data_IF_185652419774
#
_entry.id   IF_185652419774
#
_cell.length_a   1.000
_cell.length_b   1.000
_cell.length_c   1.000
_cell.angle_alpha   90.00
_cell.angle_beta   90.00
_cell.angle_gamma   90.00
#
_symmetry.space_group_name_H-M   'P 1'
#
loop_
_entity.id
_entity.type
_entity.pdbx_description
1 polymer ?
#
# COMPACT_ATOMS: atom_id res chain seq x y z
N UNK A 1 -15.74 -5.85 -4.65
CA UNK A 1 -14.99 -6.22 -4.04
C UNK A 1 -14.22 -5.49 -3.08
N UNK A 2 -14.22 -5.03 -1.68
CA UNK A 2 -14.28 -4.17 -1.05
C UNK A 2 -12.37 -4.06 -1.06
N UNK A 3 -11.85 -3.18 -1.24
CA UNK A 3 -10.52 -2.79 -0.80
C UNK A 3 -10.03 -3.07 0.41
N UNK A 4 -8.72 -3.87 0.61
CA UNK A 4 -8.11 -4.04 1.23
C UNK A 4 -7.81 -2.37 2.62
N UNK A 5 -8.36 -2.35 3.66
CA UNK A 5 -8.26 -1.57 4.83
C UNK A 5 -6.45 -1.50 4.84
N UNK A 6 -6.02 0.10 4.12
CA UNK A 6 -5.01 0.49 4.21
C UNK A 6 -4.29 1.18 5.17
N UNK A 7 -3.16 0.73 5.72
CA UNK A 7 -2.50 1.64 7.01
C UNK A 7 -2.69 3.24 6.94
N UNK A 8 -2.41 4.10 5.81
CA UNK A 8 -2.54 5.34 5.08
C UNK A 8 -3.86 5.98 4.87
N UNK A 9 -4.67 5.13 4.56
CA UNK A 9 -6.12 5.60 4.41
C UNK A 9 -6.77 5.62 5.94
N UNK A 10 -6.34 5.43 6.73
CA UNK A 10 -6.91 5.71 7.83
C UNK A 10 -6.86 7.00 8.66
N UNK A 11 -6.21 8.00 8.52
CA UNK A 11 -6.64 9.53 8.39
C UNK A 11 -7.63 10.26 7.88
N UNK A 12 -8.08 9.34 6.74
CA UNK A 12 -9.35 9.33 5.67
C UNK A 12 -10.63 8.65 6.32
N UNK A 13 -9.88 7.30 6.67
CA UNK A 13 -11.31 6.89 7.66
C UNK A 13 -11.40 7.22 9.20
N UNK A 14 -10.67 8.04 9.78
CA UNK A 14 -10.83 8.61 10.92
C UNK A 14 -12.09 9.50 10.65
N UNK A 15 -11.81 10.38 9.58
CA UNK A 15 -13.14 10.75 9.03
C UNK A 15 -13.83 10.55 8.73
N UNK A 16 -13.89 9.50 7.99
CA UNK A 16 -15.37 8.63 7.72
C UNK A 16 -15.83 7.53 9.06
N UNK A 17 -15.05 7.20 9.85
CA UNK A 17 -15.29 6.84 11.02
C UNK A 17 -15.88 7.54 12.20
N UNK A 18 -15.23 8.84 12.43
CA UNK A 18 -16.33 9.83 13.36
C UNK A 18 -17.88 10.21 12.38
N UNK A 19 -17.80 10.13 10.84
CA UNK A 19 -19.14 10.07 10.56
C UNK A 19 -19.64 9.36 10.62
N UNK A 20 -19.19 7.82 10.83
CA UNK A 20 -20.06 6.90 11.42
C UNK A 20 -20.28 6.05 12.83
N UNK A 21 -19.90 7.33 13.57
CA UNK A 21 -20.06 7.36 14.97
C UNK A 21 -18.81 6.30 15.57
N UNK A 22 -17.84 5.52 14.79
CA UNK A 22 -17.15 4.74 15.42
C UNK A 22 -16.36 5.15 15.95
N UNK A 23 -15.54 4.44 17.15
CA UNK A 23 -14.21 5.15 18.22
C UNK A 23 -13.00 4.48 17.44
N UNK A 24 -12.36 5.29 16.79
CA UNK A 24 -10.94 5.10 16.57
C UNK A 24 -9.90 5.19 18.02
N UNK A 25 -9.86 4.73 19.28
CA UNK A 25 -8.92 4.73 20.16
C UNK A 25 -7.73 3.57 19.48
N UNK A 26 -6.57 3.58 20.03
CA UNK A 26 -5.83 2.88 19.68
C UNK A 26 -5.40 1.87 18.19
N UNK A 27 -5.25 2.13 17.27
CA UNK A 27 -5.83 1.86 15.81
C UNK A 27 -4.54 0.79 15.54
N UNK A 28 -3.06 0.73 16.43
CA UNK A 28 -2.15 -0.40 16.48
C UNK A 28 -2.82 -1.70 17.27
N UNK A 29 -3.55 -1.65 18.38
CA UNK A 29 -4.38 -2.04 19.27
C UNK A 29 -5.58 -3.34 18.26
N UNK A 30 -6.48 -2.40 17.77
CA UNK A 30 -7.37 -2.48 17.08
C UNK A 30 -7.07 -3.17 15.62
N UNK A 31 -5.89 -3.15 15.06
CA UNK A 31 -4.87 -3.57 14.12
C UNK A 31 -4.82 -5.18 13.96
N UNK A 32 -4.38 -5.29 15.68
CA UNK A 32 -3.15 -6.78 15.66
C UNK A 32 -4.75 -7.56 16.38
N UNK A 33 -5.75 -7.02 17.04
CA UNK A 33 -6.27 -7.85 17.79
C UNK A 33 -7.64 -8.55 16.47
N UNK A 34 -7.42 -7.44 15.12
CA UNK A 34 -8.42 -7.64 13.83
C UNK A 34 -8.08 -9.09 13.03
N UNK A 35 -6.29 -8.67 13.08
CA UNK A 35 -5.64 -9.92 12.72
C UNK A 35 -5.42 -10.98 13.44
N UNK A 36 -5.53 -11.04 14.88
CA UNK A 36 -6.17 -12.08 15.91
C UNK A 36 -7.35 -13.17 15.47
N UNK A 37 -8.43 -12.35 15.14
CA UNK A 37 -9.86 -12.86 14.47
C UNK A 37 -9.93 -13.56 12.89
N UNK A 38 -8.77 -12.67 12.24
CA UNK A 38 -8.98 -12.85 10.42
C UNK A 38 -8.05 -14.12 10.35
N UNK A 39 -6.68 -14.49 10.89
CA UNK A 39 -6.15 -15.47 10.34
C UNK A 39 -6.80 -16.84 10.62
N UNK A 40 -7.01 -16.91 11.76
CA UNK A 40 -7.95 -18.56 12.05
C UNK A 40 -9.19 -18.40 10.88
N UNK A 41 -10.22 -17.73 10.45
CA UNK A 41 -10.73 -17.14 9.75
C UNK A 41 -10.67 -18.09 8.14
N UNK A 42 -9.61 -17.55 7.85
CA UNK A 42 -9.12 -17.66 6.10
C UNK A 42 -8.36 -18.76 6.27
N UNK A 43 -7.89 -19.62 7.64
CA UNK A 43 -7.06 -20.97 7.51
C UNK A 43 -8.45 -21.73 7.68
N UNK A 44 -9.36 -21.26 7.94
CA UNK A 44 -10.78 -21.96 7.99
C UNK A 44 -10.81 -22.84 9.55
N UNK A 45 -10.58 -22.39 10.34
CA UNK A 45 -10.05 -22.73 12.30
C UNK A 45 -11.37 -21.72 12.39
N UNK A 46 -11.66 -22.39 13.92
CA UNK A 46 -12.88 -21.01 14.67
C UNK A 46 -11.67 -20.10 15.15
N UNK A 47 -12.15 -18.54 15.04
CA UNK A 47 -11.77 -17.89 15.82
C UNK A 47 -12.45 -17.78 17.08
N UNK A 48 -11.67 -17.55 17.99
CA UNK A 48 -12.17 -16.96 19.18
C UNK A 48 -11.44 -15.70 20.10
N UNK A 49 -11.95 -14.44 19.66
CA UNK A 49 -10.80 -13.54 20.44
C UNK A 49 -11.91 -12.48 21.09
N UNK A 50 -12.07 -12.74 22.21
CA UNK A 50 -12.46 -11.37 23.00
C UNK A 50 -10.62 -10.30 23.35
N UNK A 51 -11.15 -9.04 22.29
CA UNK A 51 -10.28 -8.44 22.42
C UNK A 51 -11.22 -6.72 22.78
N UNK A 52 -10.06 -6.13 23.28
CA UNK A 52 -10.62 -4.53 23.96
C UNK A 52 -11.96 -3.89 23.08
N UNK A 53 -11.10 -3.83 21.88
CA UNK A 53 -11.94 -3.52 20.29
C UNK A 53 -12.73 -4.22 19.36
N UNK A 54 -11.73 -5.06 19.56
CA UNK A 54 -12.30 -6.33 18.54
C UNK A 54 -13.24 -7.63 19.03
N UNK A 55 -14.16 -8.33 19.17
CA UNK A 55 -14.54 -9.72 19.11
C UNK A 55 -14.71 -10.55 17.82
N UNK A 56 -14.41 -11.51 18.04
CA UNK A 56 -14.55 -12.44 16.61
C UNK A 56 -14.84 -14.30 17.24
N UNK A 57 -16.02 -14.53 17.28
CA UNK A 57 -16.31 -15.80 17.63
C UNK A 57 -17.23 -16.61 16.28
N UNK A 58 -16.62 -17.49 15.70
CA UNK A 58 -17.22 -17.97 14.66
C UNK A 58 -16.47 -18.48 13.97
N UNK A 59 -16.59 -19.65 12.73
CA UNK A 59 -16.05 -20.28 12.01
C UNK A 59 -16.62 -19.96 10.37
N UNK A 60 -15.36 -19.56 9.63
CA UNK A 60 -16.63 -19.27 8.07
C UNK A 60 -16.66 -20.91 7.47
N UNK A 61 -17.85 -21.19 6.91
CA UNK A 61 -18.40 -22.63 6.42
C UNK A 61 -17.58 -22.22 5.03
N UNK A 62 -16.82 -22.03 4.59
CA UNK A 62 -15.90 -21.87 3.10
C UNK A 62 -14.47 -23.15 3.24
N UNK A 63 -14.30 -23.23 1.93
CA UNK A 63 -12.88 -24.13 1.52
C UNK A 63 -11.63 -23.00 2.11
N UNK A 64 -10.92 -23.76 2.77
CA UNK A 64 -9.88 -22.66 3.84
C UNK A 64 -8.55 -22.00 2.49
N UNK A 65 -8.37 -21.37 2.01
CA UNK A 65 -7.48 -20.71 0.72
C UNK A 65 -6.34 -20.28 1.61
N UNK A 66 -5.04 -20.74 1.25
CA UNK A 66 -3.94 -19.75 1.53
C UNK A 66 -3.94 -18.22 1.12
N UNK A 67 -4.42 -17.38 1.76
CA UNK A 67 -4.49 -15.95 1.09
C UNK A 67 -4.19 -14.99 1.85
N UNK A 68 -2.52 -14.40 1.50
CA UNK A 68 -1.83 -13.63 2.06
C UNK A 68 -2.38 -12.42 2.72
N UNK A 69 -1.89 -11.90 3.63
CA UNK A 69 -2.43 -10.60 4.40
C UNK A 69 -1.18 -9.60 3.85
N UNK A 70 -2.00 -8.50 3.09
CA UNK A 70 -0.78 -7.45 2.82
C UNK A 70 -1.44 -6.12 4.14
N UNK A 71 -0.98 -6.04 5.47
CA UNK A 71 -0.87 -4.61 6.11
C UNK A 71 -0.51 -3.72 5.96
N UNK A 72 -1.32 -2.26 5.61
CA UNK A 72 -1.05 -1.25 5.11
C UNK A 72 -0.43 -0.57 6.35
N UNK A 73 0.86 -0.49 5.67
CA UNK A 73 1.93 0.72 6.89
C UNK A 73 2.87 1.16 6.46
N UNK A 74 2.87 2.34 7.29
CA UNK A 74 3.86 3.59 7.11
C UNK A 74 4.58 3.79 8.23
N UNK A 75 4.01 3.61 9.42
CA UNK A 75 4.62 4.18 10.91
C UNK A 75 5.62 2.74 11.46
N UNK A 76 6.53 3.16 12.06
CA UNK A 76 7.25 1.83 12.30
C UNK A 76 6.85 0.63 13.57
N UNK A 77 5.76 1.00 14.24
CA UNK A 77 5.15 -0.01 14.92
C UNK A 77 4.19 -0.71 14.21
N UNK A 78 3.44 -0.26 12.64
CA UNK A 78 2.51 -0.80 12.36
C UNK A 78 3.59 -1.70 11.28
N UNK A 79 4.41 -0.88 10.59
CA UNK A 79 5.68 -2.06 9.85
C UNK A 79 6.20 -3.11 10.73
N UNK A 80 6.03 -3.11 12.02
CA UNK A 80 6.86 -4.02 13.19
C UNK A 80 5.85 -4.97 13.03
N UNK A 81 4.61 -4.44 13.45
CA UNK A 81 3.26 -5.59 13.18
C UNK A 81 2.72 -6.54 12.11
N UNK A 82 3.22 -5.61 10.58
CA UNK A 82 3.17 -6.06 9.49
C UNK A 82 4.14 -7.67 9.22
N UNK A 83 5.34 -7.20 9.93
CA UNK A 83 6.96 -8.44 9.90
C UNK A 83 6.25 -9.26 10.49
N UNK A 84 6.29 -9.28 12.30
CA UNK A 84 5.73 -9.91 12.78
C UNK A 84 4.64 -11.08 12.40
N UNK A 85 3.51 -10.85 12.17
CA UNK A 85 2.14 -11.20 11.97
C UNK A 85 1.30 -11.65 10.96
N UNK A 86 2.17 -10.77 9.83
CA UNK A 86 1.27 -11.35 8.27
C UNK A 86 2.42 -11.17 7.44
N UNK A 87 1.57 -11.60 5.79
CA UNK A 87 2.66 -11.87 4.76
C UNK A 87 3.74 -10.36 4.13
N UNK A 88 3.42 -9.33 4.10
CA UNK A 88 3.65 -8.15 4.02
C UNK A 88 2.86 -7.03 4.41
N UNK A 89 3.61 -5.71 3.33
CA UNK A 89 3.06 -4.48 3.65
C UNK A 89 2.45 -4.34 2.55
N UNK A 90 1.56 -3.28 2.29
CA UNK A 90 0.65 -2.41 1.47
C UNK A 90 1.42 -1.13 1.17
N UNK A 91 2.06 -0.29 0.37
CA UNK A 91 2.53 0.90 0.54
C UNK A 91 2.23 1.73 -0.38
N UNK A 92 1.78 3.10 -0.41
CA UNK A 92 2.06 4.31 -1.19
C UNK A 92 2.24 5.63 -0.89
N UNK A 93 1.98 6.61 -1.50
CA UNK A 93 3.08 8.14 -1.44
C UNK A 93 4.18 8.10 -0.93
N UNK A 94 5.23 7.24 -1.24
CA UNK A 94 6.56 6.83 -0.68
C UNK A 94 7.32 6.32 -2.32
N UNK A 95 8.50 7.00 -2.43
CA UNK A 95 9.45 6.37 -3.85
C UNK A 95 10.30 5.51 -2.91
N UNK A 96 11.17 5.45 -3.79
CA UNK A 96 12.39 4.25 -4.00
C UNK A 96 13.55 4.42 -2.74
N UNK A 97 13.28 5.52 -2.36
CA UNK A 97 14.58 6.09 -1.69
C UNK A 97 13.78 5.77 -0.06
N UNK A 98 12.71 6.14 0.06
CA UNK A 98 11.84 5.79 1.06
C UNK A 98 11.79 4.22 1.92
N UNK A 99 11.48 3.52 0.40
CA UNK A 99 11.23 2.63 0.97
C UNK A 99 12.21 1.50 0.69
N UNK A 100 13.50 2.20 0.10
CA UNK A 100 14.78 0.95 0.22
C UNK A 100 15.67 1.76 1.89
N UNK A 101 15.62 2.95 2.00
CA UNK A 101 15.83 2.97 3.70
C UNK A 101 15.78 3.12 4.33
N UNK A 102 13.87 2.69 4.55
CA UNK A 102 13.48 2.65 5.87
C UNK A 102 12.41 2.00 5.56
N UNK A 103 11.43 1.70 4.80
CA UNK A 103 10.19 0.93 5.30
C UNK A 103 10.73 -0.99 4.91
N UNK A 104 11.71 -1.09 3.86
CA UNK A 104 12.15 -2.41 3.55
C UNK A 104 12.87 -2.91 5.21
N UNK A 105 14.10 -2.06 5.40
CA UNK A 105 14.57 -2.38 6.19
C UNK A 105 13.98 -2.62 7.91
N UNK A 106 12.90 -1.99 7.55
CA UNK A 106 12.16 -1.64 9.43
C UNK A 106 11.28 -3.15 9.27
N UNK A 107 10.46 -3.23 7.91
CA UNK A 107 9.49 -4.80 8.59
C UNK A 107 10.44 -6.12 7.79
N UNK A 108 11.21 -6.27 7.50
CA UNK A 108 12.31 -7.51 7.23
C UNK A 108 13.12 -7.36 8.39
N UNK A 109 13.91 -6.65 9.21
CA UNK A 109 14.27 -6.63 10.97
C UNK A 109 13.13 -7.45 11.46
N UNK A 110 11.97 -6.93 11.39
CA UNK A 110 10.53 -7.15 12.48
C UNK A 110 10.16 -8.87 12.06
N UNK A 111 9.78 -9.17 10.97
CA UNK A 111 10.11 -10.38 10.01
C UNK A 111 11.00 -11.74 10.08
N UNK A 112 12.09 -11.39 10.34
CA UNK A 112 13.70 -12.30 10.88
C UNK A 112 13.54 -12.03 12.14
N UNK A 113 13.29 -11.61 12.85
CA UNK A 113 13.47 -11.10 15.15
C UNK A 113 12.03 -11.96 15.45
N UNK A 114 11.15 -12.51 14.31
CA UNK A 114 9.82 -13.38 14.34
C UNK A 114 10.28 -14.40 13.38
N UNK A 115 11.42 -15.31 13.16
CA UNK A 115 11.45 -15.90 12.74
C UNK A 115 10.62 -16.46 11.25
N UNK A 116 10.28 -15.33 10.51
CA UNK A 116 9.40 -15.58 9.79
C UNK A 116 10.16 -15.17 8.15
N UNK A 117 9.82 -15.97 6.85
CA UNK A 117 9.33 -15.48 5.66
C UNK A 117 9.90 -14.47 5.03
N UNK A 118 11.11 -13.86 4.58
CA UNK A 118 10.91 -12.31 4.13
C UNK A 118 9.58 -11.59 3.24
N UNK A 119 9.13 -10.77 3.98
CA UNK A 119 7.91 -10.12 3.99
C UNK A 119 7.57 -9.54 2.66
N UNK A 120 6.87 -9.33 1.84
CA UNK A 120 6.21 -9.07 0.33
C UNK A 120 6.10 -7.39 0.83
N UNK A 121 6.45 -6.98 -0.08
CA UNK A 121 6.27 -4.94 -0.37
C UNK A 121 5.62 -4.98 -1.12
N UNK A 122 4.21 -4.67 -1.33
CA UNK A 122 3.70 -3.78 -3.02
C UNK A 122 3.47 -2.62 -2.51
N UNK A 123 3.71 -2.13 -3.67
CA UNK A 123 3.83 -0.47 -4.17
C UNK A 123 2.69 -0.09 -4.99
N UNK A 124 1.81 0.74 -4.10
CA UNK A 124 0.99 1.58 -5.30
C UNK A 124 1.36 2.42 -5.81
N UNK A 125 1.64 2.37 -7.15
CA UNK A 125 2.95 3.18 -8.39
C UNK A 125 1.33 4.18 -9.03
N UNK A 126 1.35 5.68 -9.14
CA UNK A 126 0.85 6.23 -10.04
C UNK A 126 1.29 6.13 -11.41
N UNK A 127 0.73 5.84 -12.55
CA UNK A 127 1.51 5.74 -13.98
C UNK A 127 0.79 6.81 -14.70
N UNK A 128 1.56 7.03 -15.99
CA UNK A 128 1.14 7.83 -16.84
C UNK A 128 1.64 7.74 -18.30
N UNK A 129 1.14 7.37 -19.40
CA UNK A 129 1.97 7.15 -20.52
C UNK A 129 1.83 8.46 -21.30
N UNK A 130 1.89 9.62 -21.97
CA UNK A 130 1.98 10.49 -22.02
C UNK A 130 3.09 11.89 -23.05
N UNK A 131 2.63 12.17 -23.80
CA UNK A 131 3.06 13.39 -24.37
C UNK A 131 2.75 15.00 -23.72
N UNK A 132 1.41 14.90 -22.76
CA UNK A 132 1.45 16.20 -22.32
C UNK A 132 1.44 15.95 -20.82
N UNK A 133 2.97 16.19 -20.47
CA UNK A 133 3.66 15.72 -19.35
C UNK A 133 2.80 16.73 -18.43
N UNK A 134 2.76 18.02 -18.91
CA UNK A 134 2.12 19.45 -18.03
C UNK A 134 1.16 19.37 -17.67
N UNK A 135 -0.14 18.41 -18.09
CA UNK A 135 -1.33 17.99 -17.67
C UNK A 135 -1.51 17.22 -16.26
N UNK A 136 -0.40 15.97 -16.88
CA UNK A 136 -0.34 15.11 -15.87
C UNK A 136 0.73 15.26 -14.58
N UNK A 137 1.55 16.10 -14.84
CA UNK A 137 1.92 16.77 -13.74
C UNK A 137 1.16 17.37 -12.68
N UNK A 138 0.20 18.09 -13.02
CA UNK A 138 -1.00 18.93 -12.29
C UNK A 138 -1.92 17.87 -11.57
N UNK A 139 -2.24 16.88 -12.59
CA UNK A 139 -3.28 16.04 -11.61
C UNK A 139 -2.67 15.03 -10.26
N UNK A 140 -1.09 14.84 -11.16
CA UNK A 140 -0.42 14.34 -9.54
C UNK A 140 0.01 15.53 -8.43
N UNK A 141 0.03 17.00 -8.52
CA UNK A 141 1.00 18.13 -7.87
C UNK A 141 -0.94 18.19 -6.79
N UNK A 142 -1.55 18.00 -7.68
CA UNK A 142 -3.30 18.15 -7.04
C UNK A 142 -3.40 16.48 -5.99
N UNK A 143 -3.16 15.56 -6.53
CA UNK A 143 -3.12 13.81 -5.68
C UNK A 143 -2.15 14.08 -4.51
N UNK A 144 -1.02 14.55 -4.70
CA UNK A 144 0.29 14.58 -3.63
C UNK A 144 -0.35 15.72 -2.67
N UNK A 145 -0.59 16.85 -2.57
CA UNK A 145 -1.16 18.09 -2.22
C UNK A 145 -2.01 17.65 -1.08
N UNK A 146 -3.34 16.56 -1.92
CA UNK A 146 -4.36 16.06 -0.94
C UNK A 146 -3.43 15.23 0.61
N UNK A 147 -2.96 13.97 -0.04
CA UNK A 147 -2.32 13.04 0.55
C UNK A 147 -1.28 13.66 1.55
N UNK A 148 -0.59 15.04 1.67
CA UNK A 148 0.06 15.60 2.37
C UNK A 148 -0.95 16.11 3.38
N UNK A 149 -1.87 16.38 3.79
CA UNK A 149 -2.57 16.57 4.55
C UNK A 149 -2.92 15.63 6.06
N UNK A 150 -2.29 14.21 5.19
CA UNK A 150 -2.47 13.46 6.40
C UNK A 150 -0.98 12.71 6.76
N UNK A 151 -0.79 12.89 8.51
CA UNK A 151 0.72 13.00 8.58
C UNK A 151 1.38 12.17 8.34
N UNK A 152 1.10 11.02 8.56
CA UNK A 152 1.81 9.45 8.14
C UNK A 152 2.25 9.51 6.69
N UNK A 153 1.45 10.14 5.48
CA UNK A 153 1.85 11.00 3.74
C UNK A 153 2.63 11.53 4.11
N UNK A 154 2.50 12.34 4.95
CA UNK A 154 3.68 13.69 4.94
C UNK A 154 5.35 13.40 5.30
N UNK A 155 5.23 12.57 6.34
CA UNK A 155 6.11 12.27 6.75
C UNK A 155 7.33 11.28 5.97
N UNK A 156 6.54 10.27 5.13
CA UNK A 156 6.67 9.43 3.87
C UNK A 156 7.41 9.92 2.73
N UNK A 157 7.00 11.27 2.42
CA UNK A 157 6.97 12.19 1.34
C UNK A 157 8.26 13.10 2.04
N UNK A 158 8.45 13.44 3.37
CA UNK A 158 9.16 14.21 3.35
C UNK A 158 10.83 13.58 3.57
N UNK A 159 10.58 11.63 3.58
CA UNK A 159 12.06 11.09 3.94
C UNK A 159 12.45 11.09 2.24
N UNK A 160 11.40 10.93 1.53
CA UNK A 160 11.54 10.74 -0.05
C UNK A 160 12.64 11.75 -0.27
N UNK A 161 12.36 13.01 0.27
CA UNK A 161 13.27 14.31 -0.40
C UNK A 161 12.87 14.80 -1.75
N UNK A 162 11.91 14.84 -1.92
CA UNK A 162 11.65 15.33 -3.80
C UNK A 162 11.21 16.94 -3.43
N UNK A 163 11.62 17.71 -3.89
CA UNK A 163 11.02 19.22 -4.32
C UNK A 163 9.73 19.29 -4.03
N UNK A 164 8.93 18.49 -5.25
CA UNK A 164 7.59 18.35 -5.38
C UNK A 164 7.20 16.63 -5.04
N UNK A 165 6.17 16.20 -4.73
CA UNK A 165 5.89 15.15 -4.23
C UNK A 165 5.05 14.63 -5.23
N UNK A 166 4.57 15.63 -6.34
CA UNK A 166 3.91 14.72 -7.84
C UNK A 166 5.14 14.08 -8.21
N UNK A 167 6.29 14.17 -8.19
CA UNK A 167 7.66 13.08 -8.99
C UNK A 167 7.40 11.84 -8.41
N UNK A 168 6.39 11.33 -7.43
CA UNK A 168 6.34 9.80 -7.07
C UNK A 168 5.20 9.24 -8.46
N UNK A 169 4.90 10.09 -9.22
CA UNK A 169 3.93 9.78 -10.30
C UNK A 169 5.22 9.59 -11.54
N UNK A 170 5.12 8.34 -12.02
CA UNK A 170 5.62 8.11 -12.91
C UNK A 170 4.83 8.16 -14.48
N UNK A 171 5.57 9.74 -15.02
CA UNK A 171 4.90 10.17 -15.99
C UNK A 171 5.98 10.45 -17.24
N UNK A 172 5.24 9.83 -18.37
CA UNK A 172 6.47 9.89 -19.55
C UNK A 172 6.04 9.34 -20.83
N UNK A 173 7.20 8.59 -21.14
CA UNK A 173 7.03 7.87 -22.25
C UNK A 173 6.77 6.57 -21.50
N UNK A 174 6.80 5.80 -21.86
CA UNK A 174 6.67 4.34 -21.67
C UNK A 174 7.84 3.34 -20.79
N UNK A 175 9.16 3.89 -21.38
CA UNK A 175 10.91 3.59 -20.87
C UNK A 175 11.01 4.11 -20.04
N UNK A 176 10.48 5.57 -19.84
CA UNK A 176 10.64 6.51 -18.34
C UNK A 176 9.88 5.38 -17.60
N UNK A 177 8.49 5.04 -17.64
CA UNK A 177 7.56 4.09 -16.55
C UNK A 177 8.46 2.93 -16.45
N UNK A 178 9.04 2.03 -17.10
CA UNK A 178 9.28 0.92 -16.95
C UNK A 178 11.13 1.37 -16.05
N UNK A 179 11.79 2.50 -16.23
CA UNK A 179 13.35 2.99 -15.62
C UNK A 179 12.64 2.92 -14.28
N UNK A 180 11.27 4.02 -13.83
CA UNK A 180 10.82 4.08 -12.30
C UNK A 180 10.60 2.77 -11.89
N UNK A 181 9.95 1.66 -12.18
CA UNK A 181 9.32 0.73 -11.86
C UNK A 181 10.94 -0.42 -11.47
N UNK A 182 11.62 -0.18 -12.47
CA UNK A 182 13.15 -1.05 -11.84
C UNK A 182 13.61 -0.30 -10.53
N UNK A 183 13.78 1.01 -10.64
CA UNK A 183 14.50 2.11 -9.32
C UNK A 183 13.09 1.28 -7.91
N UNK A 184 11.96 1.25 -8.47
CA UNK A 184 11.19 0.52 -6.75
C UNK A 184 11.31 -1.04 -6.54
N UNK A 185 12.03 -1.38 -8.07
CA UNK A 185 12.01 -3.05 -7.72
C UNK A 185 13.24 -3.14 -6.99
N UNK A 186 14.24 -2.33 -7.38
CA UNK A 186 15.59 -2.27 -6.87
C UNK A 186 15.72 -1.94 -5.29
N UNK A 187 14.85 -1.01 -4.96
CA UNK A 187 14.43 -0.54 -3.62
C UNK A 187 13.78 -1.66 -2.50
N UNK A 188 13.31 -2.78 -3.35
CA UNK A 188 13.05 -3.92 -2.28
C UNK A 188 11.29 -4.22 -2.72
N UNK A 189 10.63 -3.46 -3.35
CA UNK A 189 9.09 -3.85 -3.71
C UNK A 189 9.23 -4.89 -4.30
N UNK A 190 8.17 -5.89 -4.13
CA UNK A 190 8.21 -7.43 -4.25
C UNK A 190 7.10 -7.17 -5.53
N UNK A 191 5.99 -6.69 -5.04
CA UNK A 191 4.74 -6.45 -5.85
C UNK A 191 4.33 -5.19 -6.07
N UNK A 192 3.56 -4.83 -7.92
CA UNK A 192 3.26 -3.67 -7.91
C UNK A 192 2.19 -3.94 -8.12
N UNK A 193 1.47 -2.63 -8.04
CA UNK A 193 -0.11 -2.46 -7.71
C UNK A 193 -0.48 -1.07 -8.75
N UNK A 194 -0.32 -1.23 -9.77
CA UNK A 194 -0.27 0.19 -11.03
C UNK A 194 -1.76 1.01 -10.89
N UNK A 195 -2.04 2.70 -10.29
CA UNK A 195 -2.64 2.73 -10.59
C UNK A 195 -2.77 3.94 -11.98
N UNK A 196 -3.28 3.85 -13.28
CA UNK A 196 -3.99 4.40 -14.30
C UNK A 196 -3.99 6.05 -13.76
N UNK A 197 -3.13 7.01 -13.63
CA UNK A 197 -3.94 8.18 -12.92
C UNK A 197 -3.51 9.49 -14.04
N UNK A 198 -4.36 9.69 -15.20
CA UNK A 198 -4.47 10.30 -17.00
C UNK A 198 -5.29 11.25 -16.70
N UNK A 199 -5.07 12.63 -17.11
CA UNK A 199 -5.32 13.21 -17.04
C UNK A 199 -6.66 13.94 -18.15
N UNK A 200 -6.86 12.70 -19.18
CA UNK A 200 -7.22 12.53 -20.17
C UNK A 200 -7.70 11.40 -20.62
N UNK A 201 -8.77 10.78 -21.90
CA UNK A 201 -8.93 9.56 -22.46
C UNK A 201 -7.68 9.10 -23.01
N UNK A 202 -7.16 9.76 -23.86
CA UNK A 202 -6.25 9.05 -24.65
C UNK A 202 -5.05 8.87 -23.66
N UNK A 203 -4.52 9.76 -22.98
CA UNK A 203 -3.13 9.66 -22.13
C UNK A 203 -3.98 7.81 -20.76
N UNK A 204 -4.73 7.99 -20.78
CA UNK A 204 -5.19 7.16 -20.03
C UNK A 204 -5.33 5.38 -21.16
N UNK A 205 -5.67 5.58 -22.36
CA UNK A 205 -5.72 4.85 -23.14
C UNK A 205 -4.65 4.10 -23.99
N UNK A 206 -3.61 4.97 -24.22
CA UNK A 206 -2.18 4.78 -24.32
C UNK A 206 -1.40 4.06 -22.94
N UNK A 207 -1.35 4.40 -21.65
CA UNK A 207 -1.28 3.84 -20.82
C UNK A 207 -1.80 2.49 -20.73
N UNK A 208 -2.42 2.21 -20.92
CA UNK A 208 -3.68 0.80 -20.80
C UNK A 208 -2.91 0.02 -21.57
N UNK A 209 -2.76 0.12 -23.10
CA UNK A 209 -2.02 -0.49 -23.92
C UNK A 209 -0.74 -0.77 -23.88
N UNK A 210 -0.07 0.16 -23.35
CA UNK A 210 1.13 0.03 -22.95
C UNK A 210 1.39 -0.98 -21.91
N UNK A 211 0.31 -1.03 -20.99
CA UNK A 211 0.70 -1.99 -19.81
C UNK A 211 0.19 -3.51 -20.44
N UNK A 212 -0.99 -3.91 -21.08
CA UNK A 212 -1.35 -4.75 -22.17
C UNK A 212 -0.41 -5.60 -23.10
N UNK A 213 0.15 -4.76 -23.88
CA UNK A 213 1.39 -5.17 -24.65
C UNK A 213 2.91 -5.89 -23.77
N UNK A 214 2.75 -4.72 -22.71
CA UNK A 214 3.48 -5.68 -22.08
C UNK A 214 3.20 -6.65 -20.70
N UNK A 215 2.55 -7.26 -19.95
CA UNK A 215 1.84 -7.97 -19.36
C UNK A 215 1.67 -9.22 -20.74
N UNK A 216 0.91 -9.07 -21.70
CA UNK A 216 0.75 -9.94 -22.77
C UNK A 216 1.71 -10.59 -23.84
N UNK A 217 2.89 -9.45 -23.35
CA UNK A 217 4.49 -10.79 -24.25
C UNK A 217 5.40 -11.50 -23.31
N UNK A 218 4.55 -11.55 -22.29
CA UNK A 218 5.24 -12.42 -20.83
C UNK A 218 4.74 -13.56 -20.24
N UNK A 219 3.42 -14.05 -21.25
CA UNK A 219 2.56 -14.89 -21.42
C UNK A 219 3.28 -16.16 -22.56
#
# INVERSE_FOLDING_TARGET
MREPVCGPCMDRINDKRASMGLPWEHPLGFTREFIDGLQPLLAGDQADVDGEQVTTHGVLNIEAADTPILLAALGPRMLDLAGRRVQGTSVGQCGPRTIGTYIAPTIRAAAEAAERPAPRIMALIRICVTDDHAAAFALARETATRYRTVPSYAAVQDREGLADPAELHLIGDWKRVLDGLAEYAAAGVTDFRLEVAAPDAASRDATREALATHLGGRA
#
